data_IF_056671808970
#
_entry.id   IF_056671808970
#
_cell.length_a   1.000
_cell.length_b   1.000
_cell.length_c   1.000
_cell.angle_alpha   90.00
_cell.angle_beta   90.00
_cell.angle_gamma   90.00
#
_symmetry.space_group_name_H-M   'P 1'
#
loop_
_entity.id
_entity.type
_entity.pdbx_description
1 polymer ?
#
# COMPACT_ATOMS: atom_id res chain seq x y z
N UNK A 1 -6.09 18.86 1.71
CA UNK A 1 -5.48 16.90 1.79
C UNK A 1 -6.38 15.95 1.20
N UNK A 2 -7.70 15.66 2.27
CA UNK A 2 -8.62 14.31 1.05
C UNK A 2 -8.89 15.26 -0.37
N UNK A 3 -9.17 16.44 -0.69
CA UNK A 3 -9.49 16.87 -2.36
C UNK A 3 -8.40 16.88 -3.12
N UNK A 4 -6.95 17.06 -2.08
CA UNK A 4 -5.88 16.77 -3.50
C UNK A 4 -5.86 15.12 -3.55
N UNK A 5 -5.78 13.96 -2.95
CA UNK A 5 -5.54 12.58 -3.28
C UNK A 5 -6.77 12.01 -3.87
N UNK A 6 -7.88 12.50 -3.81
CA UNK A 6 -9.41 12.01 -4.41
C UNK A 6 -9.15 11.02 -5.19
N UNK A 7 -8.69 11.54 -6.07
CA UNK A 7 -8.10 11.01 -7.75
C UNK A 7 -7.13 9.76 -7.32
N UNK A 8 -6.63 9.39 -6.28
CA UNK A 8 -6.09 8.27 -5.76
C UNK A 8 -6.51 7.01 -5.64
N UNK A 9 -8.08 7.78 -5.10
CA UNK A 9 -9.15 6.25 -4.29
C UNK A 9 -9.79 5.57 -5.26
N UNK A 10 -9.78 4.24 -5.23
CA UNK A 10 -10.76 3.85 -6.62
C UNK A 10 -12.25 3.42 -6.09
N UNK A 11 -12.32 3.83 -4.66
CA UNK A 11 -13.63 3.94 -4.28
C UNK A 11 -14.00 4.79 -3.64
N UNK A 12 -14.70 5.95 -3.70
CA UNK A 12 -14.71 7.43 -2.24
C UNK A 12 -14.94 7.00 -1.50
N UNK A 13 -15.86 5.95 -0.97
CA UNK A 13 -16.53 5.66 0.12
C UNK A 13 -15.70 4.06 1.06
N UNK A 14 -14.05 4.05 0.34
CA UNK A 14 -13.37 3.11 0.80
C UNK A 14 -12.05 3.87 1.00
N UNK A 15 -11.88 4.99 2.30
CA UNK A 15 -10.81 5.66 2.62
C UNK A 15 -9.65 4.97 3.79
N UNK A 16 -8.78 5.36 3.69
CA UNK A 16 -7.84 4.68 4.83
C UNK A 16 -7.85 5.03 6.28
N UNK A 17 -7.73 5.03 7.12
CA UNK A 17 -7.78 5.19 8.43
C UNK A 17 -6.49 6.06 8.61
N UNK A 18 -6.79 7.15 9.48
CA UNK A 18 -5.15 7.90 9.38
C UNK A 18 -4.09 7.93 10.25
N UNK A 19 -4.83 7.55 11.35
CA UNK A 19 -3.73 6.60 12.03
C UNK A 19 -2.90 5.52 11.97
N UNK A 20 -3.35 4.85 10.84
CA UNK A 20 -2.59 3.77 10.58
C UNK A 20 -2.33 3.96 9.09
N UNK A 21 -2.73 4.58 8.46
CA UNK A 21 -2.18 5.00 6.79
C UNK A 21 -0.73 4.37 6.76
N UNK A 22 -0.31 4.25 5.06
CA UNK A 22 0.94 4.24 4.56
C UNK A 22 1.37 5.73 4.50
N UNK A 23 2.38 5.78 4.74
CA UNK A 23 2.64 7.15 4.69
C UNK A 23 3.79 7.07 3.66
N UNK A 24 3.89 7.74 2.02
CA UNK A 24 5.93 7.59 1.69
C UNK A 24 6.22 8.46 1.87
N UNK A 25 7.14 8.97 1.59
CA UNK A 25 8.56 10.26 1.59
C UNK A 25 7.87 10.89 0.02
N UNK A 26 7.98 12.06 0.76
CA UNK A 26 7.27 12.99 -0.21
C UNK A 26 8.17 13.79 -1.21
N UNK A 27 7.95 14.01 -2.42
CA UNK A 27 8.53 13.76 -3.42
C UNK A 27 8.66 15.61 -3.62
N UNK A 28 9.62 16.12 -4.00
CA UNK A 28 9.69 17.34 -4.11
C UNK A 28 9.19 18.47 -3.11
N UNK A 29 8.71 17.67 -1.97
CA UNK A 29 8.44 18.18 -0.97
C UNK A 29 6.38 18.81 -1.02
N UNK A 30 6.09 17.88 -1.85
CA UNK A 30 4.50 18.21 -2.64
C UNK A 30 3.80 16.95 -1.90
N UNK A 31 2.50 17.70 -0.91
CA UNK A 31 1.78 17.27 0.20
C UNK A 31 0.72 15.95 -0.78
N UNK A 32 0.32 15.59 -1.58
CA UNK A 32 -0.29 14.70 -2.20
C UNK A 32 0.66 13.73 -2.62
N UNK A 33 1.96 13.59 -2.41
CA UNK A 33 2.92 12.36 -2.90
C UNK A 33 2.73 11.48 -2.06
N UNK A 34 2.95 12.03 -0.50
CA UNK A 34 2.72 11.11 0.66
C UNK A 34 2.01 9.61 0.36
N UNK A 35 0.78 10.55 -0.05
CA UNK A 35 -0.56 9.44 -0.07
C UNK A 35 -0.08 8.38 -0.84
N UNK A 36 -0.63 6.98 -0.53
CA UNK A 36 -1.43 5.90 -1.10
C UNK A 36 -2.98 5.26 -0.11
N UNK A 37 -3.59 5.02 -0.87
CA UNK A 37 -4.43 4.08 -0.06
C UNK A 37 -4.29 2.47 0.55
N UNK A 38 -3.56 2.62 1.49
CA UNK A 38 -3.54 1.36 2.49
C UNK A 38 -3.62 1.52 3.25
N UNK A 39 -3.36 0.94 4.53
CA UNK A 39 -3.39 0.54 5.97
C UNK A 39 -1.74 -0.65 6.43
N UNK A 40 -1.60 -0.44 7.67
CA UNK A 40 -0.65 -1.21 8.25
C UNK A 40 -1.87 -2.17 9.02
N UNK A 41 -2.00 -3.44 8.96
CA UNK A 41 -2.55 -4.13 9.84
C UNK A 41 -1.51 -5.30 10.82
N UNK A 42 -2.11 -5.51 12.03
CA UNK A 42 -1.02 -6.05 13.20
C UNK A 42 -1.67 -7.59 12.77
N UNK A 43 -0.80 -8.39 12.79
CA UNK A 43 -0.61 -9.96 12.76
C UNK A 43 -0.53 -10.55 14.01
N UNK A 44 -0.44 -11.80 14.72
CA UNK A 44 -0.65 -11.95 15.62
C UNK A 44 0.84 -12.10 16.70
N UNK A 45 0.89 -10.86 17.58
CA UNK A 45 1.87 -10.31 18.27
C UNK A 45 3.00 -9.30 17.41
N UNK A 46 2.40 -9.15 16.38
CA UNK A 46 3.66 -8.57 14.88
C UNK A 46 2.86 -7.21 15.17
N UNK A 47 2.82 -6.08 15.17
CA UNK A 47 2.24 -5.09 14.83
C UNK A 47 2.64 -4.77 13.70
N UNK A 48 1.91 -4.38 13.06
CA UNK A 48 1.86 -3.27 11.59
C UNK A 48 2.56 -4.60 10.84
N UNK A 49 2.23 -5.61 10.84
CA UNK A 49 2.80 -6.85 10.33
C UNK A 49 2.80 -6.93 8.60
N UNK A 50 1.49 -6.39 8.10
CA UNK A 50 0.78 -6.69 7.19
C UNK A 50 0.79 -4.72 6.54
N UNK A 51 0.20 -4.62 5.07
CA UNK A 51 -0.61 -4.00 4.42
C UNK A 51 -1.66 -4.48 3.65
N UNK A 52 -2.20 -3.77 4.20
CA UNK A 52 -4.02 -3.77 3.34
C UNK A 52 -4.12 -2.55 2.46
N UNK A 53 -4.14 -3.07 0.61
CA UNK A 53 -4.15 -1.49 0.14
C UNK A 53 -5.46 -2.03 -0.90
N UNK A 54 -5.74 -0.32 -1.54
CA UNK A 54 -6.71 -1.34 -3.22
C UNK A 54 -5.84 -1.56 -4.00
N UNK A 55 -6.24 -2.22 -5.36
CA UNK A 55 -5.31 -2.89 -6.21
C UNK A 55 -5.48 -1.28 -6.53
N UNK A 56 -3.33 -1.24 -7.58
CA UNK A 56 -3.40 0.08 -8.06
C UNK A 56 -4.35 0.05 -9.23
N UNK A 57 -4.78 1.73 -9.45
CA UNK A 57 -5.06 1.96 -10.18
C UNK A 57 -3.97 2.39 -11.14
N UNK A 58 -4.26 2.87 -12.77
CA UNK A 58 -3.72 3.11 -13.94
C UNK A 58 -2.54 4.66 -13.52
N UNK A 59 -2.97 5.31 -12.64
CA UNK A 59 -2.44 7.23 -12.32
C UNK A 59 -1.84 6.42 -10.95
N UNK A 60 -2.14 5.68 -9.81
CA UNK A 60 -1.18 5.05 -8.81
C UNK A 60 -0.28 3.79 -9.01
N UNK A 61 0.04 3.03 -10.44
CA UNK A 61 1.01 2.17 -9.90
C UNK A 61 2.29 2.26 -9.82
N UNK A 62 2.87 3.75 -9.87
CA UNK A 62 3.79 4.46 -9.93
C UNK A 62 4.47 4.26 -8.39
N UNK A 63 3.12 4.86 -7.35
CA UNK A 63 2.99 5.15 -5.93
C UNK A 63 2.91 3.57 -5.32
N UNK A 64 2.35 2.69 -6.01
CA UNK A 64 2.41 1.31 -5.18
C UNK A 64 3.70 0.31 -5.42
N UNK A 65 4.52 0.79 -6.59
CA UNK A 65 5.42 0.06 -6.72
C UNK A 65 6.97 0.98 -5.81
N UNK A 66 6.49 2.28 -5.57
CA UNK A 66 7.71 3.05 -4.57
C UNK A 66 7.09 2.46 -3.37
N UNK A 67 6.07 2.36 -2.41
CA UNK A 67 5.31 1.82 -1.70
C UNK A 67 5.98 0.64 -1.17
N UNK A 68 6.16 -0.36 -2.23
CA UNK A 68 7.00 -1.57 -2.48
C UNK A 68 8.24 -1.32 -2.35
N UNK A 69 9.30 -0.37 -2.68
CA UNK A 69 10.69 -0.10 -2.61
C UNK A 69 10.77 0.35 -1.39
N UNK A 70 9.89 1.48 -0.92
CA UNK A 70 10.57 1.89 0.05
C UNK A 70 10.26 1.45 1.51
N UNK A 71 9.37 0.40 1.67
CA UNK A 71 9.10 -0.77 3.17
C UNK A 71 9.51 -1.54 2.72
N UNK A 72 11.09 -2.30 1.86
CA UNK A 72 11.24 -3.47 1.10
C UNK A 72 10.73 -4.26 1.22
N UNK A 73 8.84 -4.36 0.87
CA UNK A 73 8.13 -5.69 0.65
C UNK A 73 8.76 -6.35 -0.06
N UNK A 74 8.65 -7.45 0.25
CA UNK A 74 9.35 -9.20 -0.25
C UNK A 74 8.10 -10.09 -0.93
N UNK A 75 7.14 -9.94 -0.69
CA UNK A 75 5.73 -10.17 -1.19
C UNK A 75 4.46 -9.86 -0.97
N UNK A 76 3.66 -10.27 -2.34
CA UNK A 76 2.89 -9.16 -2.65
C UNK A 76 1.31 -10.79 -2.94
N UNK A 77 0.16 -10.47 -1.87
CA UNK A 77 -0.60 -11.59 -2.58
C UNK A 77 -1.89 -11.15 -2.69
N UNK A 78 -2.21 -11.25 -3.85
CA UNK A 78 -3.58 -10.43 -5.05
C UNK A 78 -4.40 -11.60 -4.94
N UNK A 79 -6.11 -10.94 -3.51
CA UNK A 79 -6.98 -11.57 -3.11
C UNK A 79 -7.64 -12.08 -4.48
N UNK A 80 -7.79 -11.47 -5.32
CA UNK A 80 -9.10 -10.83 -6.40
C UNK A 80 -8.66 -11.35 -7.90
N UNK A 81 -9.58 -11.45 -8.86
CA UNK A 81 -9.13 -12.16 -10.02
C UNK A 81 -8.64 -10.28 -10.50
N UNK A 82 -8.03 -10.34 -12.04
CA UNK A 82 -7.88 -9.27 -12.40
C UNK A 82 -9.39 -8.32 -13.03
N UNK A 83 -10.57 -9.63 -13.46
CA UNK A 83 -11.76 -9.19 -14.07
C UNK A 83 -12.67 -9.78 -12.96
N UNK A 84 -13.61 -9.44 -12.31
CA UNK A 84 -14.62 -10.16 -11.68
C UNK A 84 -16.01 -9.64 -12.62
N UNK A 85 -16.15 -9.94 -13.71
CA UNK A 85 -17.81 -9.90 -14.06
C UNK A 85 -17.26 -8.68 -14.92
N UNK A 86 -18.03 -7.56 -15.19
CA UNK A 86 -17.90 -5.87 -15.89
C UNK A 86 -17.31 -5.11 -15.07
N UNK A 87 -16.86 -5.50 -13.87
CA UNK A 87 -16.05 -4.52 -12.73
C UNK A 87 -15.07 -5.33 -12.31
N UNK A 88 -14.02 -4.24 -12.52
CA UNK A 88 -12.72 -4.56 -11.94
C UNK A 88 -12.54 -4.34 -10.69
N UNK A 89 -12.61 -5.33 -9.93
CA UNK A 89 -12.40 -5.65 -8.29
C UNK A 89 -11.06 -5.79 -7.77
N UNK A 90 -10.23 -5.15 -7.48
CA UNK A 90 -8.85 -5.02 -6.64
C UNK A 90 -8.39 -5.00 -5.99
N UNK A 91 -7.97 -6.05 -5.01
CA UNK A 91 -8.13 -5.67 -2.94
C UNK A 91 -6.82 -6.37 -3.17
N UNK A 92 -5.60 -5.81 -2.97
CA UNK A 92 -4.17 -6.28 -2.97
C UNK A 92 -3.78 -6.37 -1.60
N UNK A 93 -3.18 -7.55 -0.66
CA UNK A 93 -2.71 -8.11 0.61
C UNK A 93 -0.93 -7.76 0.53
N UNK A 94 -0.04 -7.07 0.73
CA UNK A 94 0.76 -6.88 0.42
C UNK A 94 1.38 -7.10 1.64
N UNK A 95 2.31 -8.55 1.82
CA UNK A 95 3.02 -9.53 3.11
C UNK A 95 4.66 -8.81 3.14
N UNK A 96 4.65 -8.08 4.49
CA UNK A 96 6.27 -7.21 4.85
C UNK A 96 6.81 -9.05 5.48
N UNK A 97 7.40 -9.68 4.69
CA UNK A 97 8.59 -10.81 5.66
C UNK A 97 9.83 -9.58 5.71
N UNK A 98 9.73 -9.50 7.24
CA UNK A 98 10.36 -9.25 8.08
C UNK A 98 11.37 -11.15 7.72
N UNK A 99 12.58 -11.35 6.93
CA UNK A 99 13.71 -11.95 7.33
C UNK A 99 14.72 -10.60 8.17
N UNK A 100 15.02 -11.67 9.38
CA UNK A 100 15.81 -11.17 9.77
C UNK A 100 17.48 -11.73 9.41
N UNK A 101 17.65 -11.33 8.24
CA UNK A 101 19.39 -12.43 7.93
C UNK A 101 20.43 -11.30 8.51
N UNK A 102 20.23 -11.63 9.93
CA UNK A 102 21.97 -11.70 10.42
C UNK A 102 22.81 -12.54 10.61
N UNK A 103 23.57 -12.62 8.98
CA UNK A 103 24.72 -13.30 9.22
C UNK A 103 25.67 -12.53 8.01
N UNK A 104 26.78 -11.33 9.32
CA UNK A 104 27.80 -11.66 9.20
C UNK A 104 28.42 -11.62 7.39
N UNK A 105 28.26 -10.52 7.05
CA UNK A 105 30.00 -10.07 5.69
C UNK A 105 30.57 -9.36 6.50
N UNK A 106 32.06 -9.41 6.77
CA UNK A 106 33.52 -9.17 6.77
C UNK A 106 33.41 -7.62 6.60
#
# INVERSE_FOLDING_TARGET
>A
TRDIVASKNRFLNILPIDTTRVVLNLLDDDPATDYINGNYISGYKCPNKFIATQGPKPDTCEDFWRMIWELEIKSIVMLTNIIEGASRMDVTVTIMFYYMTLQLIS
#
